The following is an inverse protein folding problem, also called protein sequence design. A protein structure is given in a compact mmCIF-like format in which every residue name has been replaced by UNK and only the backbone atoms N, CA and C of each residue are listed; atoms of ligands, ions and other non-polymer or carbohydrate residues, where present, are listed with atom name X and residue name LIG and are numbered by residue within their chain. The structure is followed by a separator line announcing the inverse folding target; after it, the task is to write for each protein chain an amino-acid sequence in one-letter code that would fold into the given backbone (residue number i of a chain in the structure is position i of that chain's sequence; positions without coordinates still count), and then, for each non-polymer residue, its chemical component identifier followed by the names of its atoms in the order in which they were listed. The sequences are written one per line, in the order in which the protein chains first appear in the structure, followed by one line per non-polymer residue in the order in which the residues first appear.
data_IF_856681594034
#
_entry.id   IF_856681594034
#
_cell.length_a   1.000
_cell.length_b   1.000
_cell.length_c   1.000
_cell.angle_alpha   90.00
_cell.angle_beta   90.00
_cell.angle_gamma   90.00
#
_symmetry.space_group_name_H-M   'P 1'
#
loop_
_entity.id
_entity.type
_entity.pdbx_description
1 polymer ?
#
# COMPACT_ATOMS: atom_id res chain seq x y z
N UNK A 1 -35.12 -7.80 24.28
CA UNK A 1 -35.19 -6.28 23.63
C UNK A 1 -35.18 -6.44 22.67
N UNK A 2 -36.76 -6.10 21.81
CA UNK A 2 -36.89 -6.06 20.47
C UNK A 2 -36.40 -4.87 19.90
N UNK A 3 -35.06 -4.15 19.61
CA UNK A 3 -35.12 -2.59 19.24
C UNK A 3 -35.52 -2.36 18.31
N UNK A 4 -36.80 -1.82 18.41
CA UNK A 4 -37.83 -0.99 17.16
C UNK A 4 -36.87 -0.72 16.17
N UNK A 5 -35.56 -0.38 15.69
CA UNK A 5 -35.03 0.25 14.52
C UNK A 5 -34.26 -1.01 14.30
N UNK A 6 -34.19 -2.11 14.69
CA UNK A 6 -33.77 -3.60 14.38
C UNK A 6 -34.83 -3.44 13.04
N UNK A 7 -36.04 -3.48 13.51
CA UNK A 7 -37.06 -4.20 13.13
C UNK A 7 -37.41 -3.32 11.59
N UNK A 8 -37.54 -2.02 12.02
CA UNK A 8 -37.57 -0.61 10.98
C UNK A 8 -36.00 -1.06 9.81
N UNK A 9 -34.83 -1.23 10.07
CA UNK A 9 -33.65 -1.63 9.31
C UNK A 9 -33.97 -2.56 8.28
N UNK A 10 -34.57 -4.18 9.10
CA UNK A 10 -34.76 -5.19 7.99
C UNK A 10 -36.13 -5.35 7.36
N UNK A 11 -37.04 -3.87 7.87
CA UNK A 11 -37.93 -4.11 6.50
C UNK A 11 -37.44 -2.77 5.87
N UNK A 12 -36.82 -1.88 6.08
CA UNK A 12 -36.06 -1.06 4.68
C UNK A 12 -35.33 -1.58 4.39
N UNK A 13 -34.74 -2.87 4.45
CA UNK A 13 -33.45 -3.92 3.45
C UNK A 13 -34.23 -4.58 2.81
N UNK A 14 -35.78 -5.27 2.90
CA UNK A 14 -36.52 -5.64 2.80
C UNK A 14 -37.52 -5.13 1.61
N UNK A 15 -37.64 -4.10 1.72
CA UNK A 15 -38.10 -3.36 0.56
C UNK A 15 -37.01 -2.90 -0.36
N UNK A 16 -35.81 -1.92 -0.03
CA UNK A 16 -35.05 -2.14 -1.24
C UNK A 16 -34.70 -2.95 -2.22
N UNK A 17 -35.06 -4.41 -1.33
CA UNK A 17 -34.65 -5.60 -2.59
C UNK A 17 -35.91 -5.80 -2.92
N UNK A 18 -37.11 -6.31 -3.09
CA UNK A 18 -37.92 -5.75 -3.76
C UNK A 18 -38.43 -4.48 -4.90
N UNK A 19 -37.54 -3.46 -4.30
CA UNK A 19 -37.70 -2.18 -5.24
C UNK A 19 -36.71 -2.70 -6.74
N UNK A 20 -35.17 -2.99 -5.66
CA UNK A 20 -34.41 -3.72 -6.91
C UNK A 20 -35.05 -4.80 -8.09
N UNK A 21 -35.45 -5.79 -7.55
CA UNK A 21 -36.27 -6.76 -8.22
C UNK A 21 -37.11 -6.51 -9.40
N UNK A 22 -37.90 -5.49 -9.27
CA UNK A 22 -38.95 -5.12 -10.15
C UNK A 22 -38.47 -3.59 -10.90
N UNK A 23 -37.34 -3.42 -10.41
CA UNK A 23 -36.56 -1.95 -11.53
C UNK A 23 -35.90 -3.14 -12.54
N UNK A 24 -36.98 -3.66 -13.54
CA UNK A 24 -36.09 -4.41 -14.75
C UNK A 24 -35.46 -3.86 -15.82
N UNK A 25 -36.03 -2.46 -15.96
CA UNK A 25 -35.32 -1.38 -16.49
C UNK A 25 -33.83 -0.73 -16.06
N UNK A 26 -33.52 -1.22 -14.43
CA UNK A 26 -32.55 -1.09 -13.98
C UNK A 26 -32.14 1.32 -13.79
N UNK A 27 -33.69 1.54 -13.75
CA UNK A 27 -33.66 3.00 -13.68
C UNK A 27 -33.08 3.59 -12.33
N UNK A 28 -33.63 3.05 -11.28
CA UNK A 28 -33.55 3.24 -9.59
C UNK A 28 -31.48 2.77 -9.76
N UNK A 29 -31.55 2.18 -9.98
CA UNK A 29 -29.87 1.59 -10.15
C UNK A 29 -29.09 2.68 -10.80
N UNK A 30 -29.51 3.06 -12.35
CA UNK A 30 -28.73 4.05 -13.12
C UNK A 30 -28.69 5.73 -12.69
N UNK A 31 -29.98 5.81 -12.11
CA UNK A 31 -30.38 7.25 -11.45
C UNK A 31 -29.45 7.19 -10.44
N UNK A 32 -29.31 6.02 -9.19
CA UNK A 32 -28.48 6.33 -8.15
C UNK A 32 -26.86 6.36 -9.12
N UNK A 33 -26.70 5.34 -9.48
CA UNK A 33 -25.19 5.08 -10.14
C UNK A 33 -24.79 6.69 -10.84
N UNK A 34 -25.55 7.44 -11.60
CA UNK A 34 -26.19 8.18 -12.31
C UNK A 34 -24.95 9.94 -11.10
N UNK A 35 -25.53 9.41 -9.85
CA UNK A 35 -25.41 10.57 -9.09
C UNK A 35 -24.60 10.01 -7.77
N UNK A 36 -24.44 8.52 -7.54
CA UNK A 36 -23.32 8.12 -6.36
C UNK A 36 -22.27 7.57 -6.75
N UNK A 37 -21.93 6.75 -7.85
CA UNK A 37 -20.90 5.86 -8.17
C UNK A 37 -20.49 6.23 -9.68
N UNK A 38 -19.39 6.40 -9.57
CA UNK A 38 -18.28 6.46 -11.13
C UNK A 38 -18.31 5.04 -11.39
N UNK A 39 -18.99 4.47 -12.29
CA UNK A 39 -18.68 3.12 -12.59
C UNK A 39 -17.46 3.00 -13.30
N UNK A 40 -16.19 3.85 -13.83
CA UNK A 40 -14.97 3.74 -13.92
C UNK A 40 -14.49 3.65 -12.72
N UNK A 41 -14.82 3.77 -11.06
CA UNK A 41 -13.67 4.35 -10.16
C UNK A 41 -14.45 2.61 -9.49
N UNK A 42 -15.56 2.02 -10.11
CA UNK A 42 -16.01 0.44 -9.31
C UNK A 42 -14.84 -0.48 -10.05
N UNK A 43 -14.84 -0.09 -11.38
CA UNK A 43 -13.76 -1.06 -12.44
C UNK A 43 -12.50 -1.10 -11.89
N UNK A 44 -12.02 -0.15 -11.98
CA UNK A 44 -10.65 -0.08 -11.04
C UNK A 44 -10.66 -0.34 -9.73
N UNK A 45 -11.16 -0.58 -8.60
CA UNK A 45 -11.25 -0.62 -7.43
C UNK A 45 -11.55 -2.48 -7.85
N UNK A 46 -12.52 -2.98 -8.30
CA UNK A 46 -12.57 -4.38 -8.67
C UNK A 46 -11.41 -5.14 -9.00
N UNK A 47 -10.12 -4.51 -9.57
CA UNK A 47 -8.88 -5.08 -9.87
C UNK A 47 -7.84 -5.27 -9.05
N UNK A 48 -8.08 -4.07 -8.48
CA UNK A 48 -7.46 -4.11 -7.05
C UNK A 48 -7.13 -4.70 -5.93
N UNK A 49 -5.82 -5.12 -5.56
CA UNK A 49 -5.36 -6.16 -4.27
C UNK A 49 -5.51 -5.96 -2.99
N UNK A 50 -6.37 -7.17 -2.03
CA UNK A 50 -6.22 -6.89 -0.62
C UNK A 50 -5.06 -7.21 -0.42
N UNK A 51 -3.86 -6.39 -0.60
CA UNK A 51 -2.33 -7.10 -0.35
C UNK A 51 -1.88 -5.60 0.14
N UNK A 52 -0.42 -5.56 0.69
CA UNK A 52 0.47 -4.38 0.94
C UNK A 52 1.34 -4.00 -0.36
N UNK A 53 1.33 -3.39 -0.63
CA UNK A 53 1.90 -2.69 -1.90
C UNK A 53 1.92 -1.00 -2.40
N UNK A 54 2.50 -0.84 -3.47
CA UNK A 54 2.62 0.68 -4.19
C UNK A 54 1.29 0.46 -5.34
N UNK A 55 1.04 1.88 -5.18
CA UNK A 55 0.14 1.86 -6.52
C UNK A 55 0.57 2.90 -7.08
N UNK A 56 0.19 3.13 -8.89
CA UNK A 56 0.08 4.32 -9.60
C UNK A 56 -0.94 4.42 -10.36
N UNK A 57 -1.30 6.07 -10.16
CA UNK A 57 -2.58 6.47 -10.72
C UNK A 57 -2.28 6.96 -12.08
N UNK A 58 -2.80 6.85 -13.17
CA UNK A 58 -2.59 7.23 -14.34
C UNK A 58 -3.77 7.72 -15.22
N UNK A 59 -3.04 8.88 -15.74
CA UNK A 59 -4.19 9.44 -16.83
C UNK A 59 -4.55 8.47 -18.29
N UNK A 60 -5.29 8.72 -19.33
CA UNK A 60 -5.52 8.02 -20.47
C UNK A 60 -4.12 8.16 -21.30
N UNK A 61 -3.30 9.01 -20.77
CA UNK A 61 -2.57 9.53 -21.87
C UNK A 61 -0.73 7.94 -21.27
N UNK A 62 -1.17 7.40 -20.03
CA UNK A 62 -0.49 6.59 -19.41
C UNK A 62 0.65 7.47 -18.11
N UNK A 63 0.48 8.55 -18.36
CA UNK A 63 1.50 9.29 -17.10
C UNK A 63 0.92 9.14 -16.27
N UNK A 64 1.77 8.91 -14.87
CA UNK A 64 1.67 8.81 -13.57
C UNK A 64 1.33 10.23 -12.88
N UNK A 65 -0.04 10.53 -12.57
CA UNK A 65 -0.62 11.52 -11.46
C UNK A 65 -0.02 11.36 -10.06
N UNK A 66 -0.21 10.17 -9.70
CA UNK A 66 0.41 10.05 -8.04
C UNK A 66 0.81 8.59 -8.01
N UNK A 67 1.57 8.73 -7.21
CA UNK A 67 2.40 7.12 -6.72
C UNK A 67 1.92 7.20 -5.13
N UNK A 68 1.12 5.91 -4.70
CA UNK A 68 0.96 5.86 -3.23
C UNK A 68 1.16 4.31 -3.00
N UNK A 69 0.58 4.18 -1.14
CA UNK A 69 1.29 3.00 -0.97
C UNK A 69 0.27 2.49 0.30
N UNK A 70 0.08 1.75 0.52
CA UNK A 70 -1.01 0.69 2.26
C UNK A 70 -0.73 -0.47 2.21
N UNK A 71 -1.36 -0.73 3.45
CA UNK A 71 -1.50 -2.02 3.92
C UNK A 71 -2.28 -3.10 2.99
N UNK A 72 -3.62 -2.19 2.62
CA UNK A 72 -4.30 -2.75 1.67
C UNK A 72 -4.69 -1.65 0.65
N UNK A 73 -4.01 -2.34 -0.57
CA UNK A 73 -3.95 -1.03 -1.89
C UNK A 73 -5.47 -0.78 -2.13
N UNK A 74 -6.36 -1.98 -2.35
CA UNK A 74 -7.92 -1.76 -2.61
C UNK A 74 -8.35 -0.35 -1.71
N UNK A 75 -8.27 -0.51 -0.38
CA UNK A 75 -9.13 0.17 0.57
C UNK A 75 -8.34 1.64 0.27
N UNK A 76 -6.62 1.75 0.05
CA UNK A 76 -6.48 3.01 0.15
C UNK A 76 -6.68 3.55 -0.99
N UNK A 77 -6.78 2.94 -2.03
CA UNK A 77 -7.06 3.91 -3.01
C UNK A 77 -8.69 4.21 -3.39
N UNK A 78 -9.67 3.73 -2.80
CA UNK A 78 -11.12 3.75 -2.40
C UNK A 78 -10.84 5.03 -1.63
N UNK A 79 -10.23 5.44 -0.94
CA UNK A 79 -10.01 6.52 0.26
C UNK A 79 -9.80 8.03 -1.11
N UNK A 80 -9.20 8.04 -1.89
CA UNK A 80 -8.53 9.00 -3.06
C UNK A 80 -10.35 9.15 -3.94
N UNK A 81 -10.73 7.90 -3.90
CA UNK A 81 -12.02 8.35 -4.86
C UNK A 81 -13.24 8.83 -4.15
N UNK A 82 -13.49 8.45 -2.77
CA UNK A 82 -14.56 8.88 -1.56
C UNK A 82 -14.03 10.26 -1.14
N UNK A 83 -12.39 10.86 -1.03
CA UNK A 83 -12.27 11.79 -0.47
C UNK A 83 -12.33 12.83 -1.04
N UNK A 84 -12.36 13.82 0.38
CA UNK A 84 -12.59 15.29 -0.07
C UNK A 84 -11.40 16.21 -0.29
N UNK A 85 -10.18 15.67 -0.10
CA UNK A 85 -9.06 16.58 -0.10
C UNK A 85 -8.63 17.05 -1.50
N UNK A 86 -8.01 18.20 -1.86
CA UNK A 86 -7.42 19.02 -2.87
C UNK A 86 -6.46 17.92 -3.50
N UNK A 87 -6.00 16.78 -3.25
CA UNK A 87 -5.44 15.55 -3.40
C UNK A 87 -6.38 15.10 -4.42
N UNK A 88 -7.05 14.24 -3.67
CA UNK A 88 -7.97 13.36 -3.64
C UNK A 88 -9.05 13.82 -4.93
N UNK A 89 -9.66 15.32 -4.68
CA UNK A 89 -10.31 15.55 -5.74
C UNK A 89 -9.43 15.65 -7.12
N UNK A 90 -8.25 16.03 -7.03
CA UNK A 90 -7.44 15.93 -8.28
C UNK A 90 -7.35 14.42 -9.26
N UNK A 91 -6.85 14.01 -7.97
CA UNK A 91 -6.81 12.24 -8.08
C UNK A 91 -8.02 11.90 -8.96
N UNK A 92 -9.18 11.91 -8.60
CA UNK A 92 -10.97 11.67 -8.88
C UNK A 92 -10.82 12.17 -10.25
N UNK A 93 -10.52 13.35 -10.56
CA UNK A 93 -10.67 14.38 -11.38
C UNK A 93 -10.03 13.39 -13.19
N UNK A 94 -8.58 12.87 -12.52
CA UNK A 94 -7.68 13.03 -13.94
C UNK A 94 -7.14 11.35 -13.96
N UNK A 95 -7.79 10.40 -12.94
CA UNK A 95 -7.63 8.87 -12.83
C UNK A 95 -8.33 7.88 -14.55
N UNK A 96 -7.67 7.57 -14.93
CA UNK A 96 -8.09 6.60 -15.72
C UNK A 96 -8.51 5.45 -15.61
N UNK A 97 -6.95 4.81 -15.00
CA UNK A 97 -6.77 3.30 -14.65
C UNK A 97 -5.57 3.25 -13.31
N UNK A 98 -5.55 2.56 -12.58
CA UNK A 98 -4.35 2.08 -11.75
C UNK A 98 -3.68 0.95 -11.37
N UNK A 99 -2.68 1.14 -11.41
CA UNK A 99 -1.46 0.03 -12.00
C UNK A 99 -0.73 -0.44 -10.22
N UNK A 100 -0.64 -1.19 -9.85
CA UNK A 100 -0.01 -1.72 -8.49
C UNK A 100 1.48 -2.96 -8.79
N UNK A 101 1.72 -3.08 -7.26
CA UNK A 101 2.61 -3.94 -7.05
C UNK A 101 2.45 -4.73 -5.76
N UNK A 102 1.94 -5.82 -5.43
CA UNK A 102 2.04 -6.08 -3.68
C UNK A 102 3.58 -6.51 -3.89
N UNK A 103 4.20 -6.39 -2.32
CA UNK A 103 4.91 -6.16 -1.65
C UNK A 103 5.51 -6.80 -0.55
N UNK A 104 4.32 -7.60 -0.03
CA UNK A 104 4.11 -8.09 1.09
C UNK A 104 4.32 -7.60 2.17
N UNK A 105 4.76 -6.53 2.56
CA UNK A 105 5.60 -5.63 3.92
C UNK A 105 4.83 -4.05 3.22
N UNK A 106 4.57 -3.83 4.28
CA UNK A 106 4.75 -1.78 3.84
C UNK A 106 6.11 -1.37 4.07
N UNK A 107 7.33 -2.07 4.65
CA UNK A 107 8.66 -1.56 4.67
C UNK A 107 9.01 -1.63 2.72
N UNK A 108 8.62 -2.72 2.67
CA UNK A 108 9.09 -2.38 0.81
C UNK A 108 8.46 -1.40 0.37
N UNK A 109 6.89 -1.26 0.63
CA UNK A 109 5.90 -0.20 -0.18
C UNK A 109 6.45 0.95 0.53
N UNK A 110 6.92 1.74 1.36
CA UNK A 110 7.54 2.55 1.93
C UNK A 110 9.07 2.76 0.83
N UNK A 111 10.01 1.86 0.96
CA UNK A 111 11.30 2.16 0.56
C UNK A 111 10.54 2.20 -1.23
N UNK A 112 9.59 1.60 -1.81
CA UNK A 112 9.53 1.61 -3.41
C UNK A 112 9.05 3.11 -3.68
N UNK A 113 7.85 3.45 -3.11
CA UNK A 113 7.47 4.60 -2.85
C UNK A 113 8.02 6.12 -3.12
N UNK A 114 9.15 5.75 -1.64
CA UNK A 114 9.76 6.86 -1.73
C UNK A 114 11.13 6.90 -3.64
N UNK A 115 11.51 5.81 -3.55
CA UNK A 115 12.28 5.89 -5.06
C UNK A 115 11.44 6.25 -6.27
N UNK A 116 9.77 5.83 -7.02
CA UNK A 116 9.66 5.83 -7.13
C UNK A 116 9.02 7.31 -7.18
N UNK A 117 8.07 7.93 -6.44
CA UNK A 117 8.37 9.34 -6.12
C UNK A 117 9.56 10.29 -6.48
N UNK A 118 10.54 9.75 -6.09
CA UNK A 118 11.88 11.12 -6.63
C UNK A 118 12.09 10.95 -8.07
N UNK A 119 11.83 9.42 -8.54
CA UNK A 119 12.13 9.23 -10.40
C UNK A 119 10.99 9.56 -10.84
N UNK A 120 9.82 9.50 -10.76
CA UNK A 120 9.22 10.14 -11.52
C UNK A 120 8.26 11.24 -11.32
N UNK A 121 8.44 11.84 -10.24
CA UNK A 121 7.86 13.08 -9.99
C UNK A 121 6.61 13.85 -10.04
N UNK A 122 5.70 12.92 -9.53
CA UNK A 122 3.93 12.96 -10.28
C UNK A 122 3.50 14.28 -9.63
N UNK A 123 2.67 15.15 -10.23
CA UNK A 123 2.36 16.06 -9.59
C UNK A 123 1.36 16.23 -8.47
N UNK A 124 0.65 15.59 -8.17
CA UNK A 124 0.11 14.85 -6.88
C UNK A 124 0.42 14.52 -5.39
N UNK A 125 1.91 13.92 -5.98
CA UNK A 125 2.94 13.82 -4.88
C UNK A 125 3.53 15.44 -3.67
N UNK A 126 3.53 15.35 -2.78
CA UNK A 126 3.82 16.51 -2.07
C UNK A 126 5.35 16.37 -2.60
N UNK A 127 6.50 16.71 -2.90
CA UNK A 127 7.93 16.84 -2.35
C UNK A 127 8.43 15.69 -1.60
N UNK A 128 8.90 14.90 -2.08
CA UNK A 128 9.51 14.07 -0.92
C UNK A 128 10.34 14.52 0.67
N UNK A 129 10.67 15.79 0.33
CA UNK A 129 11.67 16.31 1.86
C UNK A 129 10.47 16.40 3.12
N UNK A 130 9.80 16.21 3.67
CA UNK A 130 8.58 16.51 4.22
C UNK A 130 7.92 15.48 5.02
N UNK A 131 7.63 14.26 4.64
CA UNK A 131 6.62 13.52 5.31
C UNK A 131 6.87 12.78 6.26
N UNK A 132 8.75 12.06 6.57
CA UNK A 132 8.61 11.39 7.43
C UNK A 132 8.83 12.35 9.18
N UNK A 133 7.95 12.34 9.79
CA UNK A 133 8.28 13.06 10.80
C UNK A 133 9.59 12.92 11.87
N UNK A 134 10.45 13.76 11.58
CA UNK A 134 11.88 14.15 11.86
C UNK A 134 11.98 13.71 13.65
N UNK A 135 11.00 14.19 14.35
CA UNK A 135 11.25 13.60 15.70
C UNK A 135 11.26 12.18 16.33
N UNK A 136 11.17 11.24 15.32
CA UNK A 136 11.33 10.09 15.82
C UNK A 136 12.42 9.25 15.28
N UNK A 137 13.18 9.41 14.26
CA UNK A 137 14.18 8.97 13.92
C UNK A 137 15.65 9.55 14.20
N UNK A 138 15.81 10.88 14.74
CA UNK A 138 17.23 11.36 15.29
C UNK A 138 18.19 11.05 15.75
N UNK A 139 17.48 9.88 16.94
CA UNK A 139 18.50 9.40 17.72
C UNK A 139 18.52 7.61 17.93
N UNK A 140 18.24 7.13 16.81
CA UNK A 140 18.10 5.73 16.70
C UNK A 140 19.01 4.74 15.55
N UNK A 141 19.71 4.20 15.98
CA UNK A 141 20.89 3.34 15.60
C UNK A 141 20.11 1.77 15.44
N UNK A 142 20.68 1.18 14.47
CA UNK A 142 20.25 0.07 14.29
C UNK A 142 20.46 -1.21 15.49
N UNK A 143 19.62 -2.34 16.13
CA UNK A 143 20.01 -2.94 17.23
C UNK A 143 21.84 -3.66 16.89
N UNK A 144 22.00 -3.97 15.66
CA UNK A 144 23.12 -4.58 15.02
C UNK A 144 23.96 -3.62 13.65
N UNK A 145 25.10 -3.62 13.81
CA UNK A 145 25.72 -3.30 12.84
C UNK A 145 25.88 -3.83 11.85
N UNK A 146 25.84 -5.06 12.03
CA UNK A 146 25.25 -6.27 10.64
C UNK A 146 24.03 -7.46 11.27
N UNK A 147 23.21 -7.28 10.37
CA UNK A 147 22.18 -8.15 10.46
C UNK A 147 21.15 -8.07 9.52
N UNK A 148 20.37 -9.55 9.84
CA UNK A 148 19.36 -9.48 8.19
C UNK A 148 18.04 -9.03 8.59
N UNK A 149 16.90 -8.87 8.68
CA UNK A 149 15.69 -8.43 9.30
C UNK A 149 14.70 -9.64 8.01
N UNK A 150 14.39 -10.51 9.12
CA UNK A 150 12.91 -10.92 8.22
C UNK A 150 11.68 -10.98 8.38
N UNK A 151 11.00 -10.64 7.45
CA UNK A 151 9.40 -10.49 7.41
C UNK A 151 8.74 -11.23 6.51
N UNK A 152 7.73 -11.30 6.26
CA UNK A 152 6.33 -11.97 5.47
C UNK A 152 6.76 -11.63 4.18
N UNK A 153 6.93 -12.27 3.00
CA UNK A 153 6.42 -12.03 1.34
C UNK A 153 5.24 -11.53 1.08
N UNK A 154 5.44 -11.68 -0.17
CA UNK A 154 4.09 -11.52 -0.90
C UNK A 154 3.01 -12.37 -0.74
N UNK A 155 3.39 -13.83 -0.59
CA UNK A 155 2.37 -14.78 -1.25
C UNK A 155 2.32 -15.44 0.35
N UNK A 156 1.46 -16.54 0.41
CA UNK A 156 2.47 -17.76 1.21
C UNK A 156 3.43 -18.74 1.29
N UNK A 157 4.28 -18.33 2.07
CA UNK A 157 5.34 -19.92 1.83
C UNK A 157 6.98 -18.90 1.63
N UNK A 158 6.41 -17.32 1.01
CA UNK A 158 7.61 -16.35 0.96
C UNK A 158 7.46 -15.82 2.12
N UNK A 159 9.28 -15.41 2.08
CA UNK A 159 9.33 -14.28 2.98
C UNK A 159 10.52 -13.34 2.32
N UNK A 160 10.28 -12.21 3.17
CA UNK A 160 11.28 -11.09 2.43
C UNK A 160 12.77 -11.07 3.80
N UNK A 161 13.61 -10.50 2.94
CA UNK A 161 15.11 -10.37 3.93
C UNK A 161 14.82 -8.64 3.78
N UNK A 162 15.47 -8.40 4.64
CA UNK A 162 16.48 -6.58 4.81
C UNK A 162 18.06 -6.84 5.07
N UNK A 163 19.05 -6.65 4.66
CA UNK A 163 19.89 -6.73 4.79
C UNK A 163 20.81 -5.24 5.45
N UNK A 164 21.24 -5.32 6.64
CA UNK A 164 22.22 -4.12 7.04
C UNK A 164 23.23 -4.25 7.15
N UNK A 165 24.94 -4.18 6.52
CA UNK A 165 25.73 -4.20 6.99
C UNK A 165 26.53 -2.67 7.13
N UNK A 166 27.67 -3.31 8.23
CA UNK A 166 28.60 -2.11 8.92
C UNK A 166 27.45 -0.71 8.74
N UNK A 167 25.94 -0.71 9.06
CA UNK A 167 25.08 0.21 9.66
C UNK A 167 24.50 0.41 8.52
N UNK A 168 24.67 -0.10 6.96
CA UNK A 168 24.44 0.53 6.35
C UNK A 168 23.20 -0.47 5.58
N UNK A 169 22.25 0.23 5.63
CA UNK A 169 21.15 -0.73 4.59
C UNK A 169 21.69 -1.17 3.08
N UNK A 170 21.28 -2.34 2.88
CA UNK A 170 22.13 -2.89 1.57
C UNK A 170 21.10 -2.88 0.41
N UNK A 171 20.11 -3.65 1.01
CA UNK A 171 18.66 -3.84 -0.07
C UNK A 171 17.94 -4.59 0.85
N UNK A 172 16.84 -5.48 -0.17
CA UNK A 172 15.72 -6.26 0.50
C UNK A 172 15.85 -7.53 -0.61
N UNK A 173 15.21 -8.47 -0.64
CA UNK A 173 14.89 -9.10 -1.51
C UNK A 173 13.98 -10.44 -0.73
N UNK A 174 12.97 -11.55 -1.69
CA UNK A 174 12.10 -12.62 -1.35
C UNK A 174 12.66 -13.72 -1.30
N UNK A 175 12.25 -14.85 -0.80
CA UNK A 175 12.98 -16.29 -0.73
C UNK A 175 12.26 -17.09 -0.09
N UNK A 176 11.92 -18.45 -0.21
CA UNK A 176 10.95 -19.19 0.19
C UNK A 176 11.12 -19.99 1.27
N UNK A 177 10.18 -20.81 2.26
CA UNK A 177 10.65 -20.81 3.67
C UNK A 177 11.09 -22.36 3.54
N UNK A 178 11.10 -23.13 1.96
CA UNK A 178 11.82 -24.30 2.39
C UNK A 178 12.85 -24.55 1.98
N UNK A 179 14.00 -23.49 1.57
CA UNK A 179 15.54 -23.37 1.38
C UNK A 179 15.88 -23.64 2.93
N UNK A 180 16.39 -24.57 3.52
CA UNK A 180 17.68 -24.69 4.47
C UNK A 180 18.22 -23.17 4.30
N UNK A 181 17.85 -21.94 4.94
CA UNK A 181 18.70 -20.97 4.87
C UNK A 181 19.95 -20.84 5.50
N UNK A 182 20.87 -21.94 4.95
CA UNK A 182 22.40 -21.96 5.21
C UNK A 182 23.14 -21.24 4.47
N UNK A 183 23.19 -19.62 4.50
CA UNK A 183 24.41 -19.25 4.07
C UNK A 183 23.60 -17.30 3.79
N UNK A 184 24.39 -16.43 4.30
CA UNK A 184 24.45 -15.37 4.45
C UNK A 184 24.39 -15.17 2.75
N UNK A 185 25.44 -15.95 1.98
CA UNK A 185 26.23 -15.73 0.79
C UNK A 185 24.96 -16.18 -0.30
N UNK A 186 24.10 -16.68 -0.02
CA UNK A 186 22.81 -16.25 -0.83
C UNK A 186 21.72 -15.56 -0.84
N UNK A 187 21.59 -15.40 0.45
CA UNK A 187 20.62 -13.66 0.75
C UNK A 187 21.33 -12.44 -0.26
N UNK A 188 22.80 -12.35 0.02
CA UNK A 188 23.36 -11.39 -0.74
C UNK A 188 22.97 -11.69 -2.25
N UNK A 189 23.22 -12.78 -2.92
CA UNK A 189 23.10 -12.80 -4.14
C UNK A 189 21.12 -12.41 -4.76
N UNK A 190 20.35 -12.65 -3.37
CA UNK A 190 18.57 -12.10 -4.30
C UNK A 190 18.23 -11.10 -4.01
N UNK A 191 19.47 -10.60 -3.03
CA UNK A 191 19.15 -8.91 -2.38
C UNK A 191 19.13 -8.08 -3.59
N UNK A 192 17.79 -7.09 -3.91
CA UNK A 192 17.69 -6.64 -4.64
C UNK A 192 18.41 -4.76 -3.90
N UNK A 193 19.40 -4.55 -4.88
CA UNK A 193 20.16 -3.24 -3.92
C UNK A 193 19.14 -2.05 -4.24
N UNK A 194 19.60 -1.26 -2.56
CA UNK A 194 19.16 -0.30 -2.28
C UNK A 194 19.92 0.92 -1.92
N UNK A 195 20.37 1.92 -3.08
CA UNK A 195 20.73 3.08 -2.51
C UNK A 195 20.80 3.43 -1.01
N UNK A 196 21.56 3.59 -0.03
CA UNK A 196 21.85 3.88 1.13
C UNK A 196 21.58 5.58 1.15
N UNK A 197 20.57 6.61 2.06
CA UNK A 197 20.11 7.71 1.91
C UNK A 197 19.77 8.08 3.63
N UNK A 198 20.06 9.23 4.03
CA UNK A 198 19.08 9.45 5.23
C UNK A 198 17.46 9.63 5.30
N UNK A 199 16.73 9.34 4.43
CA UNK A 199 15.46 8.95 4.43
C UNK A 199 14.85 7.35 4.54
N UNK A 200 15.80 6.52 3.31
CA UNK A 200 15.88 5.42 3.41
C UNK A 200 16.25 4.65 4.88
N UNK A 201 17.25 5.48 5.67
CA UNK A 201 17.01 5.19 6.88
C UNK A 201 16.42 5.47 7.84
N UNK A 202 15.79 6.72 7.53
CA UNK A 202 14.53 6.66 8.60
C UNK A 202 13.49 5.92 8.24
N UNK A 203 13.27 5.31 7.09
CA UNK A 203 11.72 4.68 6.89
C UNK A 203 12.02 3.49 7.35
N UNK A 204 13.42 2.86 7.51
CA UNK A 204 13.63 1.23 8.12
C UNK A 204 13.65 1.60 9.94
N UNK A 205 14.27 2.28 9.99
CA UNK A 205 14.18 2.71 11.77
C UNK A 205 12.77 2.91 12.09
N UNK A 206 12.16 4.08 11.52
CA UNK A 206 10.47 3.90 11.97
C UNK A 206 9.83 2.95 11.57
N UNK A 207 9.99 1.39 10.86
CA UNK A 207 9.49 0.52 10.61
C UNK A 207 10.04 -0.65 11.81
N UNK A 208 11.22 -0.46 12.53
CA UNK A 208 11.91 -1.43 13.00
C UNK A 208 10.96 -1.01 14.68
N UNK A 209 11.09 0.40 14.34
CA UNK A 209 10.47 0.84 16.49
C UNK A 209 9.10 0.42 16.38
N UNK A 210 8.06 0.39 15.14
CA UNK A 210 6.70 0.11 14.77
C UNK A 210 6.51 -1.19 15.37
N UNK A 211 7.12 -2.02 14.95
CA UNK A 211 7.49 -3.28 14.65
C UNK A 211 8.39 -4.06 15.58
N UNK A 212 7.99 -4.91 16.59
CA UNK A 212 9.01 -4.88 18.10
C UNK A 212 9.02 -6.75 17.60
N UNK A 213 8.13 -7.41 16.75
CA UNK A 213 8.04 -9.28 16.68
C UNK A 213 8.83 -9.15 15.49
N UNK A 214 9.30 -8.42 15.00
CA UNK A 214 10.30 -9.15 13.50
C UNK A 214 11.31 -9.46 14.21
N UNK A 215 11.81 -11.10 13.45
CA UNK A 215 13.12 -11.90 13.65
C UNK A 215 14.36 -11.00 13.06
N UNK A 216 15.63 -10.65 13.97
CA UNK A 216 16.20 -10.19 13.25
C UNK A 216 17.66 -11.14 13.55
N UNK A 217 18.38 -11.25 13.12
CA UNK A 217 19.39 -12.19 12.72
C UNK A 217 20.81 -11.28 12.49
N UNK A 218 21.30 -11.38 13.77
CA UNK A 218 22.67 -10.23 13.64
C UNK A 218 24.06 -11.96 13.35
N UNK A 219 24.76 -11.40 12.74
CA UNK A 219 26.12 -11.99 12.09
C UNK A 219 27.39 -11.13 12.00
#
# INVERSE_FOLDING_TARGET
DRHRADGDARATVQLFKLLLAKDSAKIIVKKTLDGILNIAWLNILDELPVGAGVYYVHRNNGDIVYIGKGKNIKSTVNRHFTGDSAVAKAIQKEAAFVTYEETGTMLIAALRAHREIRENSPPYNLPANGSIPEKTARNHSYPHENMIIIDKGRETGERSAFLVENNLFKGFGYFNLNHQIKNIRILRSIITPVEHTDEVNRIIISYLLKNRKLKIVPF
#
